data_IF_469904063601
#
_entry.id   IF_469904063601
#
_cell.length_a   1.000
_cell.length_b   1.000
_cell.length_c   1.000
_cell.angle_alpha   90.00
_cell.angle_beta   90.00
_cell.angle_gamma   90.00
#
_symmetry.space_group_name_H-M   'P 1'
#
loop_
_entity.id
_entity.type
_entity.pdbx_description
1 polymer ?
#
# COMPACT_ATOMS: atom_id res chain seq x y z
N UNK A 1 -7.30 4.34 1.75
CA UNK A 1 -6.39 3.79 2.25
C UNK A 1 -7.16 2.64 3.42
N UNK A 2 -8.07 2.73 3.94
CA UNK A 2 -9.01 2.60 4.99
C UNK A 2 -10.92 2.36 4.32
N UNK A 3 -11.21 1.45 4.51
CA UNK A 3 -11.10 0.01 4.30
C UNK A 3 -10.50 -0.08 2.89
N UNK A 4 -9.64 -1.19 2.79
CA UNK A 4 -8.90 -1.36 1.45
C UNK A 4 -10.29 -2.46 0.56
N UNK A 5 -10.89 -1.86 -0.17
CA UNK A 5 -11.60 -2.00 -0.71
C UNK A 5 -11.91 -1.60 -2.52
N UNK A 6 -12.10 -2.22 -3.48
CA UNK A 6 -12.45 -1.64 -5.07
C UNK A 6 -12.71 -0.35 -5.25
N UNK A 7 -13.99 -0.22 -4.56
CA UNK A 7 -14.13 1.75 -4.32
C UNK A 7 -13.08 2.56 -4.50
N UNK A 8 -11.95 1.92 -3.93
CA UNK A 8 -10.81 3.14 -3.46
C UNK A 8 -10.30 3.88 -4.52
N UNK A 9 -10.36 3.26 -5.74
CA UNK A 9 -10.68 3.82 -7.39
C UNK A 9 -11.77 4.87 -7.78
N UNK A 10 -12.19 5.33 -7.04
CA UNK A 10 -13.34 6.04 -6.90
C UNK A 10 -13.16 7.12 -6.25
N UNK A 11 -12.71 7.15 -4.99
CA UNK A 11 -12.49 7.48 -3.58
C UNK A 11 -10.51 8.73 -3.90
N UNK A 12 -9.39 8.00 -4.71
CA UNK A 12 -8.50 8.29 -4.34
C UNK A 12 -7.78 7.66 -6.00
N UNK A 13 -7.87 8.91 -6.63
CA UNK A 13 -7.34 8.46 -8.27
C UNK A 13 -5.95 8.09 -8.09
N UNK A 14 -5.33 7.93 -9.27
CA UNK A 14 -4.03 7.47 -9.78
C UNK A 14 -3.12 8.54 -9.26
N UNK A 15 -3.30 9.78 -9.75
CA UNK A 15 -2.35 10.58 -9.81
C UNK A 15 -2.32 11.64 -8.47
N UNK A 16 -3.49 11.34 -7.37
CA UNK A 16 -3.90 12.11 -6.20
C UNK A 16 -3.29 11.40 -5.13
N UNK A 17 -2.57 9.46 -5.58
CA UNK A 17 -2.11 8.52 -4.85
C UNK A 17 -0.35 8.87 -5.80
N UNK A 18 -0.35 8.81 -6.38
CA UNK A 18 1.15 9.29 -7.05
C UNK A 18 1.70 10.56 -6.17
N UNK A 19 0.96 11.65 -6.21
CA UNK A 19 1.50 13.05 -5.51
C UNK A 19 1.70 12.74 -3.96
N UNK A 20 1.02 12.38 -3.06
CA UNK A 20 0.72 11.97 -2.20
C UNK A 20 1.94 10.98 -1.58
N UNK A 21 2.18 10.04 -2.19
CA UNK A 21 3.06 8.88 -2.54
C UNK A 21 4.59 9.81 -2.04
N UNK A 22 4.97 10.52 -3.41
CA UNK A 22 6.02 11.24 -3.85
C UNK A 22 6.34 12.40 -2.96
N UNK A 23 5.62 13.13 -2.42
CA UNK A 23 5.56 13.91 -1.45
C UNK A 23 5.26 13.69 -0.29
N UNK A 24 4.80 13.01 0.18
CA UNK A 24 4.56 12.69 1.59
C UNK A 24 5.09 11.28 2.18
N UNK A 25 4.03 10.29 1.96
CA UNK A 25 4.10 8.86 2.48
C UNK A 25 5.88 7.90 2.19
N UNK A 26 6.37 7.98 0.46
CA UNK A 26 7.06 7.82 0.75
C UNK A 26 8.70 8.03 1.96
N UNK A 27 7.84 9.36 2.02
CA UNK A 27 9.11 9.77 3.23
C UNK A 27 9.00 9.18 4.92
N UNK A 28 8.01 8.88 5.29
CA UNK A 28 7.54 8.42 6.27
C UNK A 28 8.78 6.73 6.48
N UNK A 29 8.39 7.53 8.05
CA UNK A 29 9.68 6.81 8.87
C UNK A 29 9.32 5.27 9.14
N UNK A 30 7.72 4.59 8.78
CA UNK A 30 7.24 3.18 8.48
C UNK A 30 7.23 2.86 7.26
N UNK A 31 7.78 3.72 6.56
CA UNK A 31 7.92 3.18 4.75
C UNK A 31 9.62 3.11 4.62
N UNK A 32 10.66 4.09 5.34
CA UNK A 32 11.47 3.42 5.16
C UNK A 32 12.66 2.98 5.88
N UNK A 33 12.43 2.80 7.03
CA UNK A 33 12.79 1.68 8.31
C UNK A 33 12.78 0.13 7.17
N UNK A 34 13.29 -0.81 7.47
CA UNK A 34 13.89 -1.78 6.87
C UNK A 34 13.50 -2.77 7.92
N UNK A 35 12.07 -3.65 7.55
CA UNK A 35 12.00 -4.68 9.09
C UNK A 35 10.63 -3.72 9.50
N UNK A 36 9.83 -3.00 9.18
CA UNK A 36 8.76 -2.41 10.08
C UNK A 36 8.04 -3.19 10.70
N UNK A 37 7.84 -3.77 11.27
CA UNK A 37 6.32 -4.13 12.13
C UNK A 37 5.44 -3.50 12.55
N UNK A 38 5.10 -2.76 12.33
CA UNK A 38 4.14 -1.72 11.95
C UNK A 38 3.10 -2.32 11.33
N UNK A 39 1.93 -2.24 11.50
CA UNK A 39 0.95 -3.26 10.45
C UNK A 39 0.27 -2.50 9.51
N UNK A 40 0.40 -0.67 9.92
CA UNK A 40 -0.06 0.18 9.11
C UNK A 40 1.09 0.23 7.13
N UNK A 41 2.00 -0.59 7.59
CA UNK A 41 2.68 -0.75 6.20
C UNK A 41 1.92 -0.90 5.53
N UNK A 42 1.24 -2.32 5.70
CA UNK A 42 0.28 -2.73 4.89
C UNK A 42 -0.95 -1.98 4.33
N UNK A 43 -1.36 -1.06 4.40
CA UNK A 43 -2.04 -0.15 4.06
C UNK A 43 -1.67 0.67 3.00
N UNK A 44 -0.33 0.95 3.69
CA UNK A 44 0.18 1.77 2.77
C UNK A 44 0.74 1.80 1.32
N UNK A 45 1.25 0.05 1.52
CA UNK A 45 2.12 -0.59 0.34
C UNK A 45 1.15 -0.87 -0.55
N UNK A 46 -0.40 -1.36 -0.07
CA UNK A 46 -1.63 -1.53 -1.13
C UNK A 46 -1.63 -0.33 -1.47
N UNK A 47 -1.66 1.13 -1.31
CA UNK A 47 -2.09 2.77 -1.84
C UNK A 47 -0.80 2.41 -2.79
N UNK A 48 0.61 2.19 -2.20
CA UNK A 48 1.66 2.61 -3.23
C UNK A 48 1.72 1.66 -4.54
N UNK A 49 0.98 0.40 -4.80
CA UNK A 49 0.81 -0.66 -5.75
C UNK A 49 0.20 0.19 -6.71
N UNK A 50 -0.29 1.53 -6.46
CA UNK A 50 -0.96 2.43 -7.60
C UNK A 50 0.52 3.06 -8.67
N UNK A 51 1.58 3.03 -7.61
CA UNK A 51 2.73 4.04 -7.97
C UNK A 51 3.38 2.68 -8.33
N UNK A 52 4.34 1.49 -7.60
CA UNK A 52 5.07 1.11 -7.78
C UNK A 52 4.25 -0.16 -7.57
N UNK A 53 4.10 -0.80 -8.66
CA UNK A 53 3.02 -2.68 -8.00
C UNK A 53 4.30 -3.60 -7.72
N UNK A 54 4.78 -3.46 -8.71
CA UNK A 54 5.95 -5.09 -8.27
C UNK A 54 6.69 -4.59 -6.79
N UNK A 55 7.50 -3.51 -6.94
CA UNK A 55 7.61 -3.23 -5.04
C UNK A 55 7.17 -3.58 -3.69
N UNK A 56 5.63 -3.10 -4.32
CA UNK A 56 4.53 -3.66 -3.39
C UNK A 56 4.44 -4.48 -2.72
N UNK A 57 4.21 -5.12 -4.06
CA UNK A 57 3.80 -7.00 -4.03
C UNK A 57 5.21 -7.99 -3.00
N UNK A 58 7.07 -7.27 -3.33
CA UNK A 58 7.99 -7.93 -2.91
C UNK A 58 7.63 -7.65 -1.59
N UNK A 59 7.20 -6.32 -0.96
CA UNK A 59 6.96 -6.07 0.42
C UNK A 59 6.04 -6.73 1.25
N UNK A 60 4.92 -6.09 0.40
CA UNK A 60 3.62 -6.73 1.06
C UNK A 60 3.42 -8.47 1.47
N UNK A 61 4.64 -9.49 0.56
CA UNK A 61 4.99 -10.72 1.46
C UNK A 61 5.29 -10.40 2.72
N UNK A 62 5.93 -9.80 2.92
CA UNK A 62 6.38 -10.11 4.40
C UNK A 62 5.87 -9.05 5.55
N UNK A 63 5.52 -8.35 4.83
CA UNK A 63 4.91 -7.17 6.14
C UNK A 63 3.90 -7.77 7.64
N UNK A 64 3.91 -6.86 8.37
CA UNK A 64 2.55 -7.49 8.98
C UNK A 64 1.37 -6.54 8.30
N UNK A 65 0.24 -7.40 8.84
CA UNK A 65 -0.68 -6.74 8.42
C UNK A 65 -1.67 -6.10 9.48
N UNK A 66 -2.48 -5.46 8.58
CA UNK A 66 -3.55 -4.54 9.50
C UNK A 66 -4.22 -5.17 9.70
N UNK A 67 -5.33 -5.64 11.28
CA UNK A 67 -6.34 -6.32 11.49
C UNK A 67 -7.46 -6.19 10.59
N UNK A 68 -8.16 -4.99 9.92
CA UNK A 68 -8.85 -5.04 8.67
C UNK A 68 -8.28 -5.43 7.27
N UNK A 69 -7.59 -5.90 7.14
CA UNK A 69 -6.75 -6.16 6.06
C UNK A 69 -5.86 -7.24 6.07
N UNK A 70 -6.73 -8.84 5.45
CA UNK A 70 -6.00 -9.77 4.66
C UNK A 70 -4.87 -9.62 3.77
N UNK A 71 -3.96 -10.41 4.05
CA UNK A 71 -2.34 -10.53 3.26
C UNK A 71 -2.52 -10.85 1.56
N UNK A 72 -4.14 -11.77 1.90
CA UNK A 72 -4.31 -12.48 0.07
C UNK A 72 -5.07 -11.20 -0.74
N UNK A 73 -5.61 -10.79 0.54
CA UNK A 73 -6.69 -9.46 -0.03
C UNK A 73 -5.70 -7.92 -0.70
N UNK A 74 -4.56 -7.60 0.28
CA UNK A 74 -3.36 -7.24 -0.20
C UNK A 74 -2.65 -7.42 -1.68
N UNK A 75 -2.57 -8.63 -1.72
CA UNK A 75 -1.92 -9.05 -2.57
C UNK A 75 -2.48 -9.23 -4.14
N UNK A 76 -3.46 -9.75 -3.58
CA UNK A 76 -4.62 -9.60 -4.59
C UNK A 76 -4.97 -7.91 -5.40
N UNK A 77 -5.19 -6.96 -4.70
CA UNK A 77 -5.53 -5.49 -4.58
C UNK A 77 -3.97 -5.06 -5.18
N UNK A 78 -2.81 -5.31 -4.56
CA UNK A 78 -1.63 -4.87 -5.26
C UNK A 78 -1.56 -5.28 -7.00
N UNK A 79 -1.21 -6.83 -6.97
CA UNK A 79 -1.46 -7.27 -8.43
C UNK A 79 -2.55 -7.08 -9.50
N UNK A 80 -3.60 -6.40 -9.26
CA UNK A 80 -4.50 -5.79 -10.31
C UNK A 80 -4.07 -4.66 -10.45
N UNK A 81 -3.57 -3.78 -9.71
CA UNK A 81 -2.83 -2.48 -10.50
C UNK A 81 -1.42 -2.75 -11.22
N UNK A 82 -0.98 -3.77 -11.76
CA UNK A 82 0.40 -3.94 -12.30
C UNK A 82 0.06 -3.59 -13.93
#
# INVERSE_FOLDING_TARGET
MIPVSPINELARTAAFVEQEWNDVLSKEHIVVMKNSNNTWLSLLLVNAATVNPMESLHKLKNASMDDGLSRSWALYNAATRC
#
